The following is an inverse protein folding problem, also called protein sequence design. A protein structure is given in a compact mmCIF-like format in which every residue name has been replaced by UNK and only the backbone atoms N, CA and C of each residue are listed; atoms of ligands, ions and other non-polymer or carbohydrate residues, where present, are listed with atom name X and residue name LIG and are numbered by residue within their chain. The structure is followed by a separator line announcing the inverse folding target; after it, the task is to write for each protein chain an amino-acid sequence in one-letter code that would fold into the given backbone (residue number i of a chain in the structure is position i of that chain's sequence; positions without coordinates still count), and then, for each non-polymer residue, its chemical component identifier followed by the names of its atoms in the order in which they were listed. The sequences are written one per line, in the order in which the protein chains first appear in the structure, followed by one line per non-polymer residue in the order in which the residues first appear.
data_IF_444824236026
#
_entry.id   IF_444824236026
#
_cell.length_a   1.000
_cell.length_b   1.000
_cell.length_c   1.000
_cell.angle_alpha   90.00
_cell.angle_beta   90.00
_cell.angle_gamma   90.00
#
_symmetry.space_group_name_H-M   'P 1'
#
loop_
_entity.id
_entity.type
_entity.pdbx_description
1 polymer ?
#
# COMPACT_ATOMS: atom_id res chain seq x y z
N UNK A 1 -4.89 -17.38 5.76
CA UNK A 1 -4.33 -18.00 6.81
C UNK A 1 -3.65 -16.40 7.09
N UNK A 2 -4.02 -15.52 8.10
CA UNK A 2 -3.73 -14.06 7.84
C UNK A 2 -2.19 -14.45 8.76
N UNK A 3 -1.77 -13.52 8.03
CA UNK A 3 0.23 -13.23 8.05
C UNK A 3 0.40 -13.03 9.60
N UNK A 4 -0.03 -12.29 10.36
CA UNK A 4 0.44 -11.45 11.26
C UNK A 4 -0.73 -12.35 12.66
N UNK A 5 -0.04 -12.24 13.41
CA UNK A 5 -0.48 -13.37 14.43
C UNK A 5 -1.31 -12.59 15.29
N UNK A 6 -1.60 -12.96 16.52
CA UNK A 6 -3.12 -12.39 17.64
C UNK A 6 -3.03 -10.80 17.27
N UNK A 7 -4.07 -10.32 17.15
CA UNK A 7 -4.08 -8.93 17.34
C UNK A 7 -3.82 -7.97 18.05
N UNK A 8 -3.23 -6.93 17.27
CA UNK A 8 -2.50 -5.83 17.64
C UNK A 8 -0.94 -6.14 16.45
N UNK A 9 -0.85 -5.25 14.96
CA UNK A 9 0.14 -4.04 15.40
C UNK A 9 -0.64 -3.04 14.42
N UNK A 10 -1.05 -1.92 14.93
CA UNK A 10 -1.34 -0.52 13.65
C UNK A 10 0.59 -0.29 13.90
N UNK A 11 0.74 0.14 12.93
CA UNK A 11 2.70 0.66 12.57
C UNK A 11 2.20 1.60 11.61
N UNK A 12 3.24 2.48 11.93
CA UNK A 12 3.61 3.28 10.33
C UNK A 12 4.84 3.19 9.99
N UNK A 13 5.23 3.38 8.90
CA UNK A 13 6.37 3.46 8.57
C UNK A 13 6.53 4.07 7.15
N UNK A 14 8.35 4.47 6.84
CA UNK A 14 8.41 4.98 5.22
C UNK A 14 8.43 4.20 4.55
N UNK A 15 7.04 4.14 3.77
CA UNK A 15 7.36 3.30 2.84
C UNK A 15 8.03 3.80 1.16
N UNK A 16 8.33 3.19 0.38
CA UNK A 16 8.84 3.48 -0.94
C UNK A 16 7.78 2.80 -1.43
N UNK A 17 7.39 3.74 -2.65
CA UNK A 17 6.75 3.56 -3.63
C UNK A 17 6.79 3.69 -4.89
N UNK A 18 7.29 2.68 -6.03
CA UNK A 18 7.24 3.20 -7.14
C UNK A 18 6.33 4.21 -7.80
N UNK A 19 7.22 4.89 -8.80
CA UNK A 19 6.93 6.39 -9.36
C UNK A 19 6.33 7.87 -8.31
N UNK A 20 6.33 7.12 -6.90
CA UNK A 20 5.66 8.24 -6.07
C UNK A 20 7.06 8.77 -5.11
N UNK A 21 8.22 7.54 -5.02
CA UNK A 21 8.91 7.81 -3.69
C UNK A 21 8.51 7.69 -2.57
N UNK A 22 9.47 7.73 -1.47
CA UNK A 22 9.41 7.69 0.09
C UNK A 22 8.10 8.41 0.76
N UNK A 23 6.94 7.89 1.34
CA UNK A 23 6.13 8.28 1.64
C UNK A 23 5.39 8.09 3.36
N UNK A 24 5.03 8.71 4.19
CA UNK A 24 4.30 8.01 5.19
C UNK A 24 3.67 6.93 4.96
N UNK A 25 3.15 6.19 5.89
CA UNK A 25 1.93 4.69 5.38
C UNK A 25 1.59 4.13 6.90
N UNK A 26 0.57 4.54 6.90
CA UNK A 26 -0.06 4.22 8.54
C UNK A 26 -0.85 2.75 8.12
N UNK A 27 -0.62 1.91 9.26
CA UNK A 27 -1.19 -0.06 8.78
C UNK A 27 -2.15 0.04 9.89
N UNK A 28 -3.24 -0.10 10.25
CA UNK A 28 -4.30 -0.62 10.58
C UNK A 28 -5.25 -1.79 10.74
N UNK A 29 -4.28 -2.90 11.36
CA UNK A 29 -5.34 -4.10 10.81
C UNK A 29 -5.24 -4.99 9.55
N UNK A 30 -4.18 -4.17 9.02
CA UNK A 30 -4.05 -4.19 7.69
C UNK A 30 -3.66 -5.97 7.17
N UNK A 31 -5.05 -5.77 5.98
CA UNK A 31 -4.58 -7.35 5.43
C UNK A 31 -3.48 -7.24 3.71
N UNK A 32 -2.59 -8.02 4.10
CA UNK A 32 -1.42 -8.27 3.31
C UNK A 32 -1.82 -9.21 1.95
N UNK A 33 -1.26 -8.34 0.46
CA UNK A 33 -1.78 -8.95 -0.89
C UNK A 33 -0.36 -10.47 -0.68
N UNK A 34 -0.74 -11.54 -1.01
CA UNK A 34 -0.36 -12.17 -0.81
C UNK A 34 0.50 -12.96 -2.43
N UNK A 35 -0.53 -12.40 -3.55
CA UNK A 35 -0.39 -12.73 -5.18
C UNK A 35 -0.91 -11.80 -5.17
N UNK A 36 -0.30 -11.62 -7.03
CA UNK A 36 -0.58 -10.62 -7.60
C UNK A 36 -0.83 -11.22 -9.07
N UNK A 37 -2.14 -11.58 -9.78
CA UNK A 37 -2.59 -11.77 -10.97
C UNK A 37 -1.69 -11.15 -12.25
N UNK A 38 -2.17 -11.56 -13.66
CA UNK A 38 -1.37 -10.78 -14.80
C UNK A 38 -2.16 -9.69 -14.87
N UNK A 39 -1.14 -9.10 -15.85
CA UNK A 39 -1.44 -7.20 -15.34
C UNK A 39 -1.72 -6.74 -14.45
N UNK A 40 -1.55 -7.14 -13.18
CA UNK A 40 -1.44 -6.48 -12.33
C UNK A 40 0.56 -5.92 -11.85
N UNK A 41 0.67 -5.08 -11.33
CA UNK A 41 2.20 -4.39 -10.83
C UNK A 41 2.30 -4.06 -9.16
N UNK A 42 3.19 -5.08 -8.68
CA UNK A 42 3.41 -4.25 -7.32
C UNK A 42 4.02 -2.81 -7.23
N UNK A 43 3.69 -2.23 -6.27
CA UNK A 43 3.80 -1.09 -6.49
C UNK A 43 4.43 -0.25 -5.24
N UNK A 44 4.41 -1.30 -4.15
CA UNK A 44 5.32 -0.99 -2.64
C UNK A 44 4.92 -2.66 -2.24
N UNK A 45 6.32 -2.91 -1.37
CA UNK A 45 6.16 -3.93 -0.48
C UNK A 45 7.09 -3.89 0.97
N UNK A 46 6.83 -4.33 2.20
CA UNK A 46 7.30 -4.43 3.43
C UNK A 46 7.55 -5.65 3.43
N UNK A 47 8.30 -6.26 4.14
CA UNK A 47 8.93 -7.71 4.56
C UNK A 47 7.76 -8.44 4.82
N UNK A 48 6.86 -8.52 5.29
CA UNK A 48 5.69 -9.33 5.33
C UNK A 48 4.76 -9.65 3.44
N UNK A 49 4.76 -8.65 3.07
CA UNK A 49 4.00 -8.54 1.56
C UNK A 49 3.63 -7.31 0.77
N UNK A 50 3.04 -7.80 -0.23
CA UNK A 50 2.90 -6.50 -1.41
C UNK A 50 1.70 -5.19 -0.21
N UNK A 51 1.98 -3.97 -0.23
CA UNK A 51 1.03 -3.12 0.23
C UNK A 51 0.57 -2.06 -0.36
N UNK A 52 0.95 -2.29 -1.55
CA UNK A 52 0.13 -1.14 -2.72
C UNK A 52 0.68 -1.74 -4.08
N UNK A 53 -0.43 -2.32 -5.05
CA UNK A 53 -0.79 -2.36 -6.34
C UNK A 53 -1.52 -1.45 -6.94
N UNK A 54 -0.93 -2.06 -8.81
CA UNK A 54 -2.07 -1.47 -9.65
C UNK A 54 -2.58 -1.97 -10.41
N UNK A 55 -3.56 -1.90 -11.41
CA UNK A 55 -4.01 -2.28 -12.14
C UNK A 55 -4.70 -1.85 -13.74
N UNK A 56 -4.51 -1.28 -14.45
CA UNK A 56 -5.05 -0.21 -15.09
C UNK A 56 -5.42 1.10 -14.41
N UNK A 57 -6.19 1.67 -14.25
CA UNK A 57 -6.99 2.68 -13.77
C UNK A 57 -7.22 2.25 -12.16
N UNK A 58 -7.03 0.85 -11.69
CA UNK A 58 -7.11 0.41 -10.40
C UNK A 58 -6.34 0.40 -9.24
N UNK A 59 -6.04 1.03 -8.33
CA UNK A 59 -5.34 1.22 -7.45
C UNK A 59 -5.68 0.42 -5.83
N UNK A 60 -5.06 -0.57 -5.53
CA UNK A 60 -5.09 -1.16 -4.17
C UNK A 60 -4.24 -0.79 -3.31
N UNK A 61 -4.93 -0.23 -2.03
CA UNK A 61 -3.75 -0.07 -0.45
C UNK A 61 -4.20 -1.02 0.42
N UNK A 62 -2.89 -1.71 0.86
CA UNK A 62 -3.17 -2.02 2.43
C UNK A 62 -2.74 -1.08 3.67
N UNK A 63 -2.35 -0.20 3.62
CA UNK A 63 -2.34 1.33 4.36
C UNK A 63 -3.55 2.38 3.87
N UNK A 64 -3.24 3.29 4.71
CA UNK A 64 -4.25 4.42 5.17
C UNK A 64 -3.26 6.01 4.87
N UNK A 65 -3.22 6.27 3.60
CA UNK A 65 -2.58 7.60 3.24
C UNK A 65 -3.09 8.66 3.48
N UNK A 66 -4.81 8.60 4.18
CA UNK A 66 -5.11 9.19 4.43
C UNK A 66 -5.19 9.63 6.07
N UNK A 67 -4.87 8.99 6.56
CA UNK A 67 -4.15 9.16 7.83
C UNK A 67 -2.74 9.74 7.91
N UNK A 68 -2.45 10.81 7.08
CA UNK A 68 -0.93 11.06 6.90
C UNK A 68 -1.51 12.50 5.64
N UNK A 69 -0.17 13.86 6.61
CA UNK A 69 -0.21 15.16 5.81
C UNK A 69 -0.09 14.93 4.16
N UNK A 70 0.17 13.40 3.36
CA UNK A 70 1.23 13.28 2.75
C UNK A 70 -0.03 12.92 1.54
N UNK A 71 0.18 14.12 0.46
CA UNK A 71 -1.43 13.72 -0.42
C UNK A 71 -0.47 13.14 -1.86
N UNK A 72 0.95 12.42 -1.85
CA UNK A 72 1.35 12.45 -3.65
C UNK A 72 0.93 11.17 -3.52
N UNK A 73 0.15 10.04 -2.82
CA UNK A 73 -0.79 8.72 -3.02
C UNK A 73 -1.84 8.94 -3.57
N UNK A 74 -2.42 10.00 -2.93
CA UNK A 74 -4.06 10.66 -3.29
C UNK A 74 -3.65 11.13 -5.36
N UNK A 75 -2.80 12.52 -5.25
CA UNK A 75 -2.46 12.96 -6.81
C UNK A 75 -2.03 11.74 -7.59
N UNK A 76 -1.16 10.91 -7.33
CA UNK A 76 -1.08 9.57 -8.20
C UNK A 76 -2.01 9.07 -9.00
N UNK A 77 -3.08 8.99 -7.71
CA UNK A 77 -4.38 8.09 -8.29
C UNK A 77 -5.23 9.22 -9.11
N UNK A 78 -4.96 10.43 -9.02
CA UNK A 78 -6.00 11.60 -9.89
C UNK A 78 -5.11 11.60 -11.42
N UNK A 79 -3.78 11.49 -11.23
CA UNK A 79 -2.72 11.39 -12.41
C UNK A 79 -3.57 10.14 -13.55
N UNK A 80 -3.85 8.76 -12.47
CA UNK A 80 -4.23 7.98 -13.51
C UNK A 80 -5.82 8.15 -14.21
N UNK A 81 -6.50 8.87 -14.24
CA UNK A 81 -7.99 9.43 -14.74
C UNK A 81 -7.51 9.89 -15.97
#
# INVERSE_FOLDING_TARGET
RNAFGRQKESFQCRLEIDDIGRVPAVFIRAPLIRHIGDGCTAMASIEEGIVMARQDNRLALVFHPELTDDTRVHRYFLEML
#
